data_IF_991878405108
#
_entry.id   IF_991878405108
#
_cell.length_a   1.000
_cell.length_b   1.000
_cell.length_c   1.000
_cell.angle_alpha   90.00
_cell.angle_beta   90.00
_cell.angle_gamma   90.00
#
_symmetry.space_group_name_H-M   'P 1'
#
loop_
_entity.id
_entity.type
_entity.pdbx_description
1 polymer ?
#
# COMPACT_ATOMS: atom_id res chain seq x y z
N UNK A 1 9.72 2.08 -45.71
CA UNK A 1 10.05 2.62 -44.33
C UNK A 1 8.71 2.14 -44.06
N UNK A 2 7.29 2.80 -44.40
CA UNK A 2 6.10 1.85 -43.72
C UNK A 2 6.14 0.42 -43.59
N UNK A 3 6.27 -0.22 -44.37
CA UNK A 3 6.35 -1.76 -44.64
C UNK A 3 7.62 -2.28 -43.70
N UNK A 4 9.20 -1.76 -43.83
CA UNK A 4 9.81 -1.84 -42.43
C UNK A 4 9.40 -1.99 -40.85
N UNK A 5 8.37 -0.48 -40.59
CA UNK A 5 8.21 -0.57 -39.36
C UNK A 5 7.17 -1.52 -39.12
N UNK A 6 6.21 -2.26 -39.95
CA UNK A 6 5.02 -3.39 -39.51
C UNK A 6 5.77 -4.54 -39.79
N UNK A 7 6.77 -4.93 -39.89
CA UNK A 7 7.32 -6.06 -40.35
C UNK A 7 8.52 -6.11 -38.63
N UNK A 8 8.38 -5.12 -38.12
CA UNK A 8 9.51 -5.16 -36.56
C UNK A 8 8.19 -5.43 -35.34
N UNK A 9 6.99 -4.95 -35.91
CA UNK A 9 6.01 -4.51 -34.81
C UNK A 9 5.58 -6.45 -34.57
N UNK A 10 5.61 -6.43 -32.87
CA UNK A 10 4.94 -7.68 -32.37
C UNK A 10 3.19 -7.77 -32.94
N UNK A 11 2.57 -8.56 -33.08
CA UNK A 11 1.31 -8.77 -33.13
C UNK A 11 0.38 -8.57 -32.22
N UNK A 12 -0.64 -7.57 -32.42
CA UNK A 12 -1.39 -7.07 -31.29
C UNK A 12 -1.78 -8.19 -30.12
N UNK A 13 -2.44 -9.37 -30.40
CA UNK A 13 -2.94 -10.21 -30.05
C UNK A 13 -1.35 -10.78 -29.28
N UNK A 14 -0.11 -11.20 -29.65
CA UNK A 14 1.22 -11.47 -29.00
C UNK A 14 0.86 -10.63 -27.75
N UNK A 15 1.38 -8.79 -28.20
CA UNK A 15 1.54 -7.89 -27.38
C UNK A 15 0.48 -8.14 -26.02
N UNK A 16 -0.68 -8.53 -26.22
CA UNK A 16 -1.90 -8.36 -25.42
C UNK A 16 -1.88 -9.21 -24.32
N UNK A 17 -1.42 -10.76 -25.37
CA UNK A 17 -1.08 -12.20 -24.04
C UNK A 17 -0.08 -11.36 -23.35
N UNK A 18 1.10 -10.78 -24.01
CA UNK A 18 2.10 -10.65 -22.89
C UNK A 18 2.07 -9.51 -21.50
N UNK A 19 1.27 -8.62 -22.02
CA UNK A 19 0.13 -7.75 -21.41
C UNK A 19 -0.45 -8.16 -19.92
N UNK A 20 -1.37 -9.41 -20.51
CA UNK A 20 -2.05 -10.35 -19.24
C UNK A 20 -1.11 -10.85 -18.28
N UNK A 21 -0.40 -11.76 -18.70
CA UNK A 21 0.34 -12.16 -17.77
C UNK A 21 1.48 -11.13 -16.96
N UNK A 22 1.92 -10.36 -17.56
CA UNK A 22 2.22 -9.27 -16.75
C UNK A 22 1.57 -8.71 -15.86
N UNK A 23 0.44 -8.40 -15.98
CA UNK A 23 -0.83 -7.82 -15.39
C UNK A 23 -1.08 -9.02 -13.92
N UNK A 24 -1.10 -10.36 -14.43
CA UNK A 24 -1.25 -11.20 -13.56
C UNK A 24 -0.97 -11.34 -12.40
N UNK A 25 1.07 -11.20 -12.75
CA UNK A 25 2.32 -11.43 -12.15
C UNK A 25 2.22 -9.96 -11.21
N UNK A 26 1.66 -9.12 -11.61
CA UNK A 26 2.09 -7.79 -10.85
C UNK A 26 0.95 -7.38 -9.75
N UNK A 27 -0.36 -7.73 -10.04
CA UNK A 27 -1.34 -7.82 -9.13
C UNK A 27 -1.77 -8.82 -8.27
N UNK A 28 -0.60 -10.12 -8.63
CA UNK A 28 -0.72 -11.18 -7.44
C UNK A 28 1.12 -10.47 -6.57
N UNK A 29 1.63 -10.04 -6.85
CA UNK A 29 2.80 -8.73 -5.77
C UNK A 29 2.17 -8.13 -5.42
N UNK A 30 1.56 -7.26 -5.97
CA UNK A 30 0.86 -6.35 -4.97
C UNK A 30 -0.50 -6.77 -4.11
N UNK A 31 -1.33 -7.65 -4.14
CA UNK A 31 -1.84 -8.63 -3.27
C UNK A 31 -1.18 -8.71 -2.10
N UNK A 32 0.33 -9.47 -2.30
CA UNK A 32 1.08 -10.13 -1.31
C UNK A 32 1.97 -8.93 -0.82
N UNK A 33 2.37 -7.91 -1.38
CA UNK A 33 3.16 -6.75 -0.63
C UNK A 33 2.17 -6.01 0.30
N UNK A 34 0.89 -6.01 -0.07
CA UNK A 34 -0.35 -5.18 0.56
C UNK A 34 -0.86 -6.31 2.29
N UNK A 35 -0.58 -7.30 2.18
CA UNK A 35 -1.21 -8.33 3.15
C UNK A 35 0.34 -8.17 3.95
N UNK A 36 1.43 -8.43 3.96
CA UNK A 36 2.67 -7.82 4.59
C UNK A 36 2.75 -6.67 4.59
N UNK A 37 2.34 -5.77 4.33
CA UNK A 37 2.40 -4.70 4.97
C UNK A 37 1.38 -4.35 5.67
N UNK A 38 -0.03 -4.97 6.05
CA UNK A 38 -1.08 -4.82 6.60
C UNK A 38 -0.37 -6.02 8.18
N UNK A 39 0.39 -7.39 7.77
CA UNK A 39 0.81 -8.12 8.98
C UNK A 39 1.54 -6.96 9.73
N UNK A 40 2.66 -6.86 8.85
CA UNK A 40 3.77 -5.53 9.69
C UNK A 40 2.96 -4.44 10.48
N UNK A 41 1.82 -3.76 9.79
CA UNK A 41 1.13 -2.66 10.89
C UNK A 41 0.14 -2.96 12.08
N UNK A 42 -0.10 -4.56 12.03
CA UNK A 42 -1.04 -5.31 13.29
C UNK A 42 0.40 -5.60 14.14
N UNK A 43 1.60 -6.17 14.04
CA UNK A 43 2.73 -6.20 14.72
C UNK A 43 2.90 -5.30 15.28
N UNK A 44 3.31 -3.87 14.36
CA UNK A 44 4.13 -2.63 15.13
C UNK A 44 2.79 -1.92 16.14
N UNK A 45 1.53 -2.01 15.51
CA UNK A 45 0.79 -1.22 16.68
C UNK A 45 0.31 -1.91 17.90
N UNK A 46 1.05 -3.09 17.99
CA UNK A 46 0.50 -4.10 18.91
C UNK A 46 2.48 -3.96 20.28
N UNK A 47 2.95 -3.21 19.35
CA UNK A 47 3.96 -2.65 20.44
C UNK A 47 3.95 -1.49 21.26
N UNK A 48 3.07 -0.58 21.05
CA UNK A 48 2.56 0.69 21.84
C UNK A 48 1.64 0.56 23.24
N UNK A 49 2.49 0.90 23.98
CA UNK A 49 1.50 0.80 25.20
C UNK A 49 0.29 0.93 24.83
N UNK A 50 -0.75 0.12 25.70
CA UNK A 50 -2.60 0.59 25.97
C UNK A 50 -2.95 2.05 25.35
N UNK A 51 -2.73 3.06 26.13
CA UNK A 51 -2.95 4.18 26.40
C UNK A 51 -2.64 5.03 24.80
N UNK A 52 -1.50 4.44 23.66
CA UNK A 52 -1.10 4.98 23.15
C UNK A 52 -1.63 4.50 21.94
N UNK A 53 -1.86 3.57 22.37
CA UNK A 53 -2.23 2.49 20.99
C UNK A 53 -3.53 2.60 21.05
N UNK A 54 -4.54 2.73 21.93
CA UNK A 54 -5.88 3.56 21.52
C UNK A 54 -6.02 4.37 21.53
N UNK A 55 -5.28 5.91 21.45
CA UNK A 55 -5.35 6.93 20.49
C UNK A 55 -4.80 6.81 19.27
N UNK A 56 -3.93 6.23 18.89
CA UNK A 56 -3.42 5.83 17.36
C UNK A 56 -4.60 5.20 16.51
N UNK A 57 -5.50 3.97 17.00
CA UNK A 57 -6.75 3.51 16.20
C UNK A 57 -7.70 4.32 16.47
N UNK A 58 -8.04 5.23 17.52
CA UNK A 58 -8.61 5.87 17.05
C UNK A 58 -8.35 7.18 16.28
N UNK A 59 -7.69 7.73 16.49
CA UNK A 59 -6.71 8.88 15.18
C UNK A 59 -7.21 8.33 13.79
N UNK A 60 -6.65 7.19 13.94
CA UNK A 60 -6.43 5.99 12.38
C UNK A 60 -8.24 6.19 12.04
N UNK A 61 -8.97 5.32 12.80
CA UNK A 61 -10.51 5.15 12.40
C UNK A 61 -11.54 6.30 12.19
N UNK A 62 -10.92 7.85 12.70
CA UNK A 62 -11.10 9.44 12.25
C UNK A 62 -11.00 10.08 11.20
N UNK A 63 -9.51 9.55 10.92
CA UNK A 63 -8.86 10.47 9.75
C UNK A 63 -9.11 10.17 8.34
N UNK A 64 -9.45 11.10 7.59
CA UNK A 64 -9.92 10.81 6.36
C UNK A 64 -8.64 10.29 5.44
N UNK A 65 -7.79 9.81 5.57
CA UNK A 65 -6.63 9.19 4.38
C UNK A 65 -7.20 7.60 4.09
N UNK A 66 -6.20 7.05 3.04
CA UNK A 66 -6.98 6.05 1.98
C UNK A 66 -6.95 4.79 3.09
N UNK A 67 -7.48 3.70 3.18
CA UNK A 67 -7.38 3.03 4.29
C UNK A 67 -6.92 1.57 3.75
N UNK A 68 -5.86 1.91 3.42
CA UNK A 68 -4.29 1.41 2.93
C UNK A 68 -3.29 1.20 4.27
N UNK A 69 -2.71 -0.12 4.27
CA UNK A 69 -1.10 -0.21 5.48
C UNK A 69 -0.14 0.68 5.20
N UNK A 70 -0.09 1.20 4.43
CA UNK A 70 1.42 2.12 3.56
C UNK A 70 0.83 3.45 4.61
N UNK A 71 -0.28 3.77 4.40
CA UNK A 71 -0.65 5.16 5.05
C UNK A 71 -0.58 4.99 6.44
N UNK A 72 -1.28 3.66 6.98
CA UNK A 72 -1.28 3.41 8.72
C UNK A 72 0.22 3.06 9.23
N UNK A 73 1.28 2.72 8.08
CA UNK A 73 2.79 2.54 9.01
C UNK A 73 3.46 4.12 8.82
N UNK A 74 2.94 4.52 7.79
CA UNK A 74 3.31 6.27 7.78
C UNK A 74 3.09 6.94 9.01
N UNK A 75 1.50 6.95 9.61
CA UNK A 75 0.81 7.54 10.76
C UNK A 75 1.59 7.18 11.89
N UNK A 76 2.06 5.77 12.14
CA UNK A 76 2.75 5.43 13.29
C UNK A 76 4.17 5.61 12.97
N UNK A 77 4.88 6.17 11.74
CA UNK A 77 6.08 6.33 11.82
C UNK A 77 6.27 7.87 12.42
N UNK A 78 5.19 8.69 11.98
CA UNK A 78 4.69 10.37 12.58
C UNK A 78 4.43 10.00 14.01
N UNK A 79 3.93 9.27 14.32
CA UNK A 79 3.91 9.13 15.58
C UNK A 79 5.62 9.45 16.82
N UNK A 80 5.81 7.77 15.92
CA UNK A 80 7.11 7.80 16.26
C UNK A 80 8.24 8.88 16.47
N UNK A 81 7.93 10.03 15.20
CA UNK A 81 9.54 10.97 15.17
C UNK A 81 8.45 12.33 15.86
N UNK A 82 7.17 12.36 16.36
CA UNK A 82 7.02 13.30 17.46
C UNK A 82 6.09 14.10 16.03
N UNK A 83 5.96 13.66 14.68
CA UNK A 83 5.52 14.95 13.60
C UNK A 83 3.76 14.59 13.86
N UNK A 84 3.12 13.36 14.49
CA UNK A 84 2.07 13.28 14.94
C UNK A 84 1.64 13.72 16.42
N UNK A 85 0.59 14.61 16.83
CA UNK A 85 0.30 14.40 18.08
C UNK A 85 -0.80 14.29 18.31
N UNK A 86 -1.10 13.36 19.22
CA UNK A 86 -2.74 12.66 19.48
C UNK A 86 -2.95 13.61 20.58
N UNK A 87 -4.39 14.53 20.59
CA UNK A 87 -4.92 15.08 21.50
C UNK A 87 -5.66 14.12 22.65
N UNK A 88 -5.15 14.26 23.32
CA UNK A 88 -6.43 13.23 24.24
C UNK A 88 -7.15 13.88 24.75
N UNK A 89 -8.34 13.43 24.00
CA UNK A 89 -9.55 13.52 24.31
C UNK A 89 -10.86 12.94 23.25
N UNK A 90 -11.19 11.88 24.13
CA UNK A 90 -12.93 12.02 24.44
C UNK A 90 -12.70 11.54 25.91
#
# INVERSE_FOLDING_TARGET
FADQVAAEQIGVDEEMQARRRQWEHDLARSRQRQADKWREARRRIRTYPEPVRVALLGYWQACCWPGDPVYFLSMLHMYDHGRLQLDGRR
#
